data_IF_258800124090
#
_entry.id   IF_258800124090
#
_cell.length_a   1.000
_cell.length_b   1.000
_cell.length_c   1.000
_cell.angle_alpha   90.00
_cell.angle_beta   90.00
_cell.angle_gamma   90.00
#
_symmetry.space_group_name_H-M   'P 1'
#
loop_
_entity.id
_entity.type
_entity.pdbx_description
1 polymer ?
#
# COMPACT_ATOMS: atom_id res chain seq x y z
N UNK A 1 8.50 14.85 19.27
CA UNK A 1 8.66 13.64 19.82
C UNK A 1 10.00 12.87 19.82
N UNK A 2 10.43 11.78 20.15
CA UNK A 2 11.79 11.24 19.69
C UNK A 2 11.25 10.35 18.60
N UNK A 3 11.79 10.36 17.81
CA UNK A 3 11.49 9.35 17.01
C UNK A 3 11.22 7.78 17.11
N UNK A 4 11.55 7.31 18.30
CA UNK A 4 11.21 5.63 18.71
C UNK A 4 9.57 5.71 19.51
N UNK A 5 9.11 7.26 19.83
CA UNK A 5 7.66 7.27 20.75
C UNK A 5 6.74 7.70 19.16
N UNK A 6 7.37 7.91 18.10
CA UNK A 6 6.53 8.35 16.52
C UNK A 6 5.99 6.54 16.74
N UNK A 7 7.15 5.68 16.01
CA UNK A 7 7.56 4.37 15.61
C UNK A 7 6.53 3.18 16.58
N UNK A 8 6.40 3.92 18.27
CA UNK A 8 5.82 2.95 19.05
C UNK A 8 4.09 3.33 19.09
N UNK A 9 3.94 4.00 18.28
CA UNK A 9 2.53 4.74 18.24
C UNK A 9 2.32 4.19 16.61
N UNK A 10 2.74 3.69 16.01
CA UNK A 10 2.65 3.09 14.87
C UNK A 10 2.37 1.42 15.26
N UNK A 11 3.84 0.81 15.54
CA UNK A 11 3.84 -0.27 15.83
C UNK A 11 2.89 -1.03 16.49
N UNK A 12 1.92 0.21 17.49
CA UNK A 12 1.21 -0.26 18.50
C UNK A 12 -0.16 -0.70 17.52
N UNK A 13 -0.34 -0.06 16.33
CA UNK A 13 -1.51 -0.81 15.97
C UNK A 13 -1.45 -1.40 14.33
N UNK A 14 0.16 -1.18 13.95
CA UNK A 14 0.37 -1.97 12.86
C UNK A 14 2.01 -2.65 13.26
N UNK A 15 2.18 -3.56 14.08
CA UNK A 15 2.93 -4.18 14.55
C UNK A 15 3.93 -4.68 13.26
N UNK A 16 5.47 -4.50 13.51
CA UNK A 16 6.17 -4.72 12.54
C UNK A 16 6.16 -6.04 12.47
N UNK A 17 5.85 -7.27 13.58
CA UNK A 17 5.89 -8.42 13.22
C UNK A 17 4.53 -9.40 12.25
N UNK A 18 3.67 -7.95 11.89
CA UNK A 18 2.72 -8.52 10.96
C UNK A 18 2.99 -8.50 9.20
N UNK A 19 4.61 -7.68 9.09
CA UNK A 19 4.97 -7.90 7.87
C UNK A 19 4.95 -8.95 7.20
N UNK A 20 5.16 -9.24 5.74
CA UNK A 20 5.90 -10.43 5.15
C UNK A 20 7.71 -10.48 5.89
N UNK A 21 7.47 -12.08 5.71
CA UNK A 21 9.25 -12.45 5.97
C UNK A 21 10.26 -11.55 4.76
N UNK A 22 10.20 -11.60 3.92
CA UNK A 22 11.08 -11.14 2.78
C UNK A 22 10.99 -9.81 3.30
N UNK A 23 10.12 -8.90 3.47
CA UNK A 23 9.79 -7.33 3.74
C UNK A 23 10.76 -6.81 4.48
N UNK A 24 11.29 -5.12 4.16
CA UNK A 24 12.52 -4.58 5.16
C UNK A 24 11.52 -3.24 6.17
N UNK A 25 10.80 -3.57 6.69
CA UNK A 25 9.99 -2.45 7.02
C UNK A 25 10.75 -2.13 8.92
N UNK A 26 10.52 -0.68 9.09
CA UNK A 26 10.49 -0.25 10.16
C UNK A 26 11.52 0.89 9.97
N UNK A 27 12.68 1.63 10.65
CA UNK A 27 13.78 2.63 10.55
C UNK A 27 14.77 2.34 10.14
N UNK A 28 14.56 2.70 8.57
CA UNK A 28 15.79 1.78 7.82
C UNK A 28 17.28 2.47 7.91
N UNK A 29 17.25 4.22 7.98
CA UNK A 29 17.92 5.48 8.06
C UNK A 29 17.71 5.95 9.18
N UNK A 30 18.35 6.39 10.46
CA UNK A 30 18.27 7.60 11.05
C UNK A 30 18.92 7.12 12.90
N UNK A 31 18.37 7.57 13.71
CA UNK A 31 18.25 8.14 15.19
C UNK A 31 16.88 7.66 15.65
N UNK A 32 16.88 6.37 16.53
CA UNK A 32 15.41 6.22 17.57
C UNK A 32 15.52 7.24 18.59
N UNK A 33 16.72 7.95 19.12
CA UNK A 33 16.61 9.19 20.20
C UNK A 33 16.41 10.41 19.47
N UNK A 34 16.25 11.05 17.95
CA UNK A 34 16.14 12.36 17.36
C UNK A 34 14.73 12.85 17.79
N UNK A 35 15.27 13.90 17.75
CA UNK A 35 14.02 14.88 18.40
C UNK A 35 12.91 15.18 16.66
N UNK A 36 11.73 14.86 16.93
CA UNK A 36 10.94 15.00 15.50
C UNK A 36 9.76 15.81 15.49
N UNK A 37 9.50 17.11 14.90
CA UNK A 37 8.41 17.82 14.46
C UNK A 37 7.77 17.41 13.09
N UNK A 38 8.61 17.87 12.35
CA UNK A 38 7.70 17.49 11.15
C UNK A 38 8.13 16.27 10.35
N UNK A 39 7.10 15.88 10.15
CA UNK A 39 7.08 14.39 9.39
C UNK A 39 6.34 14.85 7.54
N UNK A 40 7.44 14.00 6.76
CA UNK A 40 6.90 13.79 5.58
C UNK A 40 6.18 12.33 4.94
N UNK A 41 4.93 12.33 5.10
CA UNK A 41 4.50 11.29 3.96
C UNK A 41 4.65 10.96 2.67
N UNK A 42 5.14 9.76 1.96
CA UNK A 42 5.45 9.83 0.81
C UNK A 42 5.35 8.01 0.18
N UNK A 43 4.72 7.75 -1.05
CA UNK A 43 4.06 6.06 -1.05
C UNK A 43 5.81 5.88 -1.53
N UNK A 44 6.67 6.24 -1.99
CA UNK A 44 8.26 5.67 -2.80
C UNK A 44 9.21 6.95 -2.15
N UNK A 45 10.33 6.90 -1.78
CA UNK A 45 11.61 7.34 -1.32
C UNK A 45 12.01 7.83 -2.83
N UNK A 46 11.42 8.71 -3.35
CA UNK A 46 11.68 9.39 -4.90
C UNK A 46 13.18 10.05 -4.52
N UNK A 47 13.95 10.79 -6.02
CA UNK A 47 15.04 11.89 -5.55
C UNK A 47 13.94 13.42 -5.22
N UNK A 48 13.08 13.40 -6.11
CA UNK A 48 11.94 14.23 -5.85
C UNK A 48 11.30 14.09 -4.32
N UNK A 49 11.19 13.28 -3.66
CA UNK A 49 10.18 13.27 -2.72
C UNK A 49 11.40 13.48 -1.60
N UNK A 50 12.87 12.97 -1.53
CA UNK A 50 14.01 13.25 -0.41
C UNK A 50 14.49 14.85 -0.96
N UNK A 51 14.08 15.47 -2.26
CA UNK A 51 14.51 16.79 -2.46
C UNK A 51 13.64 17.14 -1.71
N UNK A 52 12.48 17.48 -1.63
CA UNK A 52 10.97 17.95 -0.95
C UNK A 52 11.46 18.23 0.60
N UNK A 53 11.82 16.88 0.93
CA UNK A 53 11.85 16.65 2.31
C UNK A 53 13.33 17.78 2.77
N UNK A 54 14.49 17.58 2.07
CA UNK A 54 15.37 18.49 2.17
C UNK A 54 14.78 20.29 2.52
N UNK A 55 14.51 20.13 1.26
CA UNK A 55 14.08 22.08 0.89
C UNK A 55 12.80 22.27 2.30
N UNK A 56 12.04 21.53 2.46
CA UNK A 56 11.14 21.58 3.61
C UNK A 56 11.39 21.58 5.40
N UNK A 57 12.73 21.30 5.25
CA UNK A 57 13.37 20.76 6.78
C UNK A 57 12.80 19.78 7.10
N UNK A 58 12.32 18.57 6.52
CA UNK A 58 11.92 17.47 6.92
C UNK A 58 12.81 16.42 8.31
N UNK A 59 11.70 16.34 9.59
CA UNK A 59 12.83 15.69 10.37
C UNK A 59 12.54 14.18 10.47
N UNK A 60 11.57 13.55 9.57
CA UNK A 60 11.26 12.12 9.18
C UNK A 60 10.60 12.22 8.29
N UNK A 61 11.13 10.93 7.34
CA UNK A 61 10.29 10.66 6.20
C UNK A 61 9.69 9.52 6.68
N UNK A 62 8.42 9.18 5.93
CA UNK A 62 7.69 7.97 6.48
C UNK A 62 7.17 7.58 5.20
N UNK A 63 7.55 6.23 4.37
CA UNK A 63 7.11 5.68 3.02
C UNK A 63 6.61 4.55 3.32
N UNK A 64 5.51 4.14 2.52
CA UNK A 64 4.99 3.03 1.98
C UNK A 64 6.26 1.72 2.05
N UNK A 65 7.00 2.26 0.54
CA UNK A 65 7.80 0.98 0.49
C UNK A 65 9.30 1.58 0.58
N UNK A 66 9.89 0.32 1.33
CA UNK A 66 10.97 0.55 1.87
C UNK A 66 12.27 1.31 0.76
N UNK A 67 12.83 2.34 1.47
CA UNK A 67 13.87 2.54 0.26
C UNK A 67 15.06 1.72 0.64
N UNK A 68 14.88 0.41 0.93
CA UNK A 68 16.34 -0.40 1.21
C UNK A 68 15.79 -2.03 0.96
N UNK A 69 15.05 -2.15 -0.48
CA UNK A 69 14.31 -3.74 -0.57
C UNK A 69 14.96 -4.79 -0.41
N UNK A 70 16.01 -4.60 -0.92
CA UNK A 70 17.53 -5.71 -1.18
C UNK A 70 18.14 -5.40 -0.30
N UNK A 71 19.33 -6.19 -0.08
CA UNK A 71 20.44 -6.12 0.35
C UNK A 71 21.46 -5.38 -0.41
N UNK A 72 22.34 -4.07 -0.19
CA UNK A 72 22.98 -2.98 -0.72
C UNK A 72 24.12 -3.32 -0.60
N UNK A 73 24.85 -3.73 -1.74
CA UNK A 73 26.54 -3.76 -1.53
C UNK A 73 27.42 -2.50 -1.30
N UNK A 74 26.99 -1.16 -1.56
CA UNK A 74 27.78 -0.07 -1.99
C UNK A 74 26.56 1.30 -1.58
N UNK A 75 26.74 2.49 -1.06
CA UNK A 75 26.19 3.37 -0.85
C UNK A 75 27.65 4.40 -1.52
N UNK A 76 27.57 4.31 -2.74
CA UNK A 76 28.16 5.60 -3.79
C UNK A 76 27.14 6.38 -4.40
N UNK A 77 27.83 7.63 -4.79
CA UNK A 77 26.84 8.76 -5.89
C UNK A 77 26.71 7.92 -7.32
N UNK A 78 27.48 6.76 -7.70
CA UNK A 78 27.32 6.46 -9.17
C UNK A 78 25.77 5.67 -9.07
N UNK A 79 25.33 5.17 -8.22
CA UNK A 79 24.00 4.11 -7.89
C UNK A 79 23.03 5.33 -7.37
N UNK A 80 21.66 5.79 -7.98
CA UNK A 80 20.96 6.57 -7.56
C UNK A 80 19.91 6.14 -6.13
N UNK A 81 20.05 4.92 -5.64
CA UNK A 81 19.68 4.40 -4.57
C UNK A 81 21.15 4.98 -3.28
N UNK A 82 22.67 4.53 -3.71
CA UNK A 82 23.63 5.55 -2.81
C UNK A 82 23.27 6.73 -2.82
N UNK A 83 23.12 7.42 -3.98
CA UNK A 83 22.49 9.19 -3.24
C UNK A 83 21.17 9.41 -2.82
N UNK A 84 20.38 8.86 -2.62
CA UNK A 84 19.49 8.98 -1.59
C UNK A 84 19.93 8.36 -0.22
N UNK A 85 20.34 7.13 -0.55
CA UNK A 85 20.68 7.39 1.25
C UNK A 85 21.60 8.47 1.66
N UNK A 86 22.55 8.29 0.73
CA UNK A 86 23.71 9.79 1.57
C UNK A 86 22.82 10.91 1.28
N UNK A 87 22.15 11.47 0.47
CA UNK A 87 21.23 12.68 1.24
C UNK A 87 20.46 12.99 2.04
N UNK A 88 19.92 11.44 2.50
CA UNK A 88 18.90 11.86 3.77
C UNK A 88 20.10 11.54 4.83
N UNK A 89 20.81 10.87 5.16
CA UNK A 89 21.91 11.10 6.18
C UNK A 89 22.83 12.55 6.25
N UNK A 90 23.33 12.75 5.12
CA UNK A 90 23.89 14.31 4.99
C UNK A 90 22.52 14.87 5.58
N UNK A 91 21.56 15.38 5.44
CA UNK A 91 20.42 16.04 5.96
C UNK A 91 19.72 15.41 7.30
N UNK A 92 20.41 14.90 7.64
CA UNK A 92 19.70 14.02 9.18
C UNK A 92 18.26 14.06 8.87
N UNK A 93 17.98 13.30 8.27
CA UNK A 93 16.25 13.04 7.53
C UNK A 93 16.16 11.48 8.11
N UNK A 94 15.74 11.26 9.07
CA UNK A 94 14.93 9.69 9.50
C UNK A 94 14.23 8.87 7.95
N UNK A 95 14.23 7.79 7.95
CA UNK A 95 13.60 7.00 7.35
C UNK A 95 13.18 5.83 7.11
N UNK A 96 11.34 6.14 8.00
CA UNK A 96 10.89 4.83 8.38
C UNK A 96 9.97 4.21 7.25
N UNK A 97 9.88 2.93 7.20
CA UNK A 97 9.14 2.25 6.25
C UNK A 97 7.69 1.37 7.03
N UNK A 98 6.99 1.52 6.16
CA UNK A 98 5.51 0.93 6.62
C UNK A 98 4.71 0.21 5.79
N UNK A 99 4.89 -0.89 5.37
CA UNK A 99 4.28 -1.41 3.71
C UNK A 99 3.67 -2.72 4.33
N UNK A 100 3.90 -3.82 4.38
CA UNK A 100 3.00 -5.18 4.57
C UNK A 100 2.39 -5.29 5.46
N UNK A 101 3.24 -4.73 6.92
CA UNK A 101 2.79 -4.71 8.09
C UNK A 101 1.58 -3.73 7.94
N UNK A 102 1.19 -2.61 7.40
CA UNK A 102 0.13 -2.03 7.10
C UNK A 102 -0.93 -3.06 6.22
N UNK A 103 -0.22 -3.28 5.35
CA UNK A 103 -1.31 -4.40 4.53
C UNK A 103 -1.86 -5.34 4.76
N UNK A 104 -1.40 -6.31 6.01
CA UNK A 104 -1.74 -7.17 6.42
C UNK A 104 -2.18 -6.69 7.89
N UNK A 105 -2.10 -6.26 8.46
CA UNK A 105 -2.99 -5.59 9.34
C UNK A 105 -3.92 -5.23 9.83
N UNK A 106 -4.87 -5.53 10.63
CA UNK A 106 -6.32 -5.12 10.84
C UNK A 106 -6.71 -3.59 10.87
N UNK A 107 -7.33 -2.61 10.23
CA UNK A 107 -7.27 -1.56 10.04
C UNK A 107 -6.94 -0.85 9.43
N UNK A 108 -5.55 -1.86 8.89
CA UNK A 108 -4.79 -1.08 7.90
C UNK A 108 -5.19 -0.90 6.32
N UNK A 109 -4.75 -0.92 5.22
CA UNK A 109 -4.58 -0.38 4.28
C UNK A 109 -5.52 -1.11 3.17
N UNK A 110 -5.72 -2.35 2.99
CA UNK A 110 -6.82 -3.14 2.51
C UNK A 110 -8.33 -2.89 3.10
N UNK A 111 -8.29 -2.86 4.77
CA UNK A 111 -9.50 -2.25 5.40
C UNK A 111 -9.71 -1.38 4.77
N UNK A 112 -9.04 0.04 4.70
CA UNK A 112 -9.20 1.50 4.42
C UNK A 112 -9.63 1.58 3.10
N UNK A 113 -9.36 0.56 2.00
CA UNK A 113 -9.66 0.52 0.89
C UNK A 113 -11.57 -0.24 0.76
N UNK A 114 -11.23 -0.76 1.82
CA UNK A 114 -13.06 -1.25 2.05
C UNK A 114 -13.52 -0.67 2.70
N UNK A 115 -13.65 0.18 3.53
CA UNK A 115 -14.11 1.32 4.49
C UNK A 115 -14.83 2.12 3.08
N UNK A 116 -13.74 3.08 2.10
CA UNK A 116 -14.02 3.76 1.25
C UNK A 116 -15.13 3.30 0.19
N UNK A 117 -15.14 1.73 0.32
CA UNK A 117 -16.04 1.62 -0.62
C UNK A 117 -17.40 1.13 -0.24
N UNK A 118 -17.59 1.28 1.02
CA UNK A 118 -18.68 1.13 2.43
C UNK A 118 -19.00 -0.01 2.33
N UNK A 119 -17.61 -1.11 2.04
CA UNK A 119 -17.87 -2.76 3.03
C UNK A 119 -17.43 -2.60 4.50
N UNK A 120 -18.11 -3.20 5.01
CA UNK A 120 -18.18 -3.19 6.28
C UNK A 120 -17.99 -4.71 6.91
N UNK A 121 -17.90 -5.91 6.38
CA UNK A 121 -18.13 -7.33 6.73
C UNK A 121 -17.28 -7.78 5.59
N UNK A 122 -16.30 -8.21 6.15
CA UNK A 122 -15.48 -9.08 5.36
C UNK A 122 -14.63 -10.23 5.90
N UNK A 123 -14.04 -11.24 5.32
CA UNK A 123 -12.86 -12.26 5.83
C UNK A 123 -11.89 -11.99 5.44
N UNK A 124 -10.39 -11.97 5.95
CA UNK A 124 -9.06 -12.40 5.08
C UNK A 124 -8.53 -13.45 4.62
N UNK A 125 -8.22 -12.76 3.16
CA UNK A 125 -7.95 -13.76 1.99
C UNK A 125 -6.77 -14.59 2.59
N UNK A 126 -5.78 -14.48 2.91
CA UNK A 126 -4.84 -15.63 3.48
C UNK A 126 -4.24 -14.86 4.69
N UNK A 127 -5.29 -15.56 6.33
CA UNK A 127 -5.08 -15.28 7.12
C UNK A 127 -4.16 -16.26 7.93
N UNK A 128 -2.88 -15.50 8.76
CA UNK A 128 -1.78 -16.01 9.76
C UNK A 128 -2.57 -16.20 11.13
N UNK A 129 -2.69 -17.38 11.51
CA UNK A 129 -2.90 -17.72 12.83
C UNK A 129 -2.49 -17.37 13.74
N UNK A 130 -0.80 -17.29 13.70
CA UNK A 130 0.63 -16.96 14.36
C UNK A 130 0.00 -15.26 14.87
N UNK A 131 -0.21 -14.67 13.70
CA UNK A 131 -0.13 -13.24 13.90
C UNK A 131 -1.60 -12.58 14.05
N UNK A 132 -2.32 -13.27 13.84
CA UNK A 132 -3.79 -12.71 13.46
C UNK A 132 -4.16 -11.37 13.15
N UNK A 133 -3.78 -11.71 11.56
CA UNK A 133 -3.11 -10.93 10.88
C UNK A 133 -3.73 -11.23 9.41
N UNK A 134 -3.69 -10.58 8.44
CA UNK A 134 -3.06 -11.58 6.71
C UNK A 134 -3.37 -10.46 5.70
N UNK A 135 -2.82 -10.62 4.74
CA UNK A 135 -2.77 -9.97 3.36
C UNK A 135 -4.48 -10.37 2.59
N UNK A 136 -4.90 -9.37 2.27
CA UNK A 136 -6.31 -9.37 1.48
C UNK A 136 -7.58 -9.52 2.11
N UNK A 137 -8.82 -8.98 1.06
CA UNK A 137 -9.74 -9.06 1.99
C UNK A 137 -10.70 -9.84 1.02
N UNK A 138 -11.60 -10.95 1.86
CA UNK A 138 -12.37 -11.10 0.78
C UNK A 138 -14.20 -10.52 1.29
N UNK A 139 -15.11 -10.35 0.77
CA UNK A 139 -16.46 -9.93 1.02
C UNK A 139 -17.44 -9.64 0.39
N UNK A 140 -18.70 -9.92 0.50
CA UNK A 140 -19.84 -9.95 -0.75
C UNK A 140 -20.52 -8.25 -0.55
N UNK A 141 -20.57 -8.38 -1.81
CA UNK A 141 -22.07 -7.15 -2.30
C UNK A 141 -23.31 -7.27 -1.36
N UNK A 142 -23.73 -6.63 -0.86
CA UNK A 142 -25.34 -6.38 -0.69
C UNK A 142 -26.10 -7.40 -1.22
N UNK A 143 -25.96 -6.84 -3.15
CA UNK A 143 -26.96 -7.48 -4.17
C UNK A 143 -26.24 -7.51 -4.94
N UNK A 144 -26.25 -8.94 -5.98
CA UNK A 144 -25.50 -8.60 -7.53
C UNK A 144 -25.71 -7.58 -7.86
N UNK A 145 -24.58 -7.20 -8.56
CA UNK A 145 -23.80 -5.91 -9.47
C UNK A 145 -23.80 -6.92 -10.97
N UNK A 146 -23.83 -5.94 -12.14
CA UNK A 146 -22.84 -5.91 -13.53
C UNK A 146 -21.36 -5.26 -12.74
N UNK A 147 -20.37 -6.28 -13.27
CA UNK A 147 -19.57 -6.10 -13.23
C UNK A 147 -18.58 -4.64 -13.71
N UNK A 148 -19.47 -4.46 -15.08
CA UNK A 148 -19.50 -2.50 -15.60
C UNK A 148 -19.72 -2.11 -14.41
N UNK A 149 -21.38 -1.75 -13.60
CA UNK A 149 -21.66 -1.09 -13.22
C UNK A 149 -20.30 -1.16 -11.55
N UNK A 150 -19.97 -2.08 -11.17
CA UNK A 150 -19.03 -1.85 -9.81
C UNK A 150 -17.78 -1.72 -10.36
N UNK A 151 -17.35 -1.50 -11.72
CA UNK A 151 -16.20 -0.62 -12.22
C UNK A 151 -16.11 0.74 -11.78
N UNK A 152 -17.78 1.15 -12.53
CA UNK A 152 -17.81 2.60 -11.93
C UNK A 152 -17.93 3.43 -11.02
N UNK A 153 -18.54 2.70 -9.76
CA UNK A 153 -18.50 2.34 -8.35
C UNK A 153 -17.03 2.70 -7.69
N UNK A 154 -16.50 1.63 -7.93
CA UNK A 154 -15.03 1.72 -7.87
C UNK A 154 -14.18 2.59 -8.07
N UNK A 155 -13.98 3.26 -9.13
CA UNK A 155 -13.85 4.04 -9.99
C UNK A 155 -13.86 5.60 -9.31
N UNK A 156 -15.24 5.70 -8.86
CA UNK A 156 -15.69 6.73 -8.25
C UNK A 156 -15.50 7.06 -7.12
N UNK A 157 -15.74 5.91 -5.90
CA UNK A 157 -15.23 5.90 -4.48
C UNK A 157 -13.69 6.17 -4.20
N UNK A 158 -12.73 5.43 -5.54
CA UNK A 158 -11.41 5.36 -4.99
C UNK A 158 -10.81 6.67 -5.71
N UNK A 159 -11.90 7.05 -6.65
CA UNK A 159 -11.22 8.36 -7.48
C UNK A 159 -9.84 8.09 -8.19
N UNK A 160 -10.62 7.10 -8.71
CA UNK A 160 -9.73 6.29 -9.91
C UNK A 160 -9.92 6.53 -11.31
N UNK A 161 -8.93 7.22 -12.30
CA UNK A 161 -9.40 7.51 -13.47
C UNK A 161 -9.07 6.65 -14.43
N UNK A 162 -7.99 5.47 -14.78
CA UNK A 162 -8.22 4.27 -15.57
C UNK A 162 -7.64 3.32 -14.46
N UNK A 163 -8.07 1.86 -14.70
CA UNK A 163 -7.99 0.47 -14.78
C UNK A 163 -8.04 -0.51 -16.03
N UNK A 164 -7.69 -1.26 -15.51
CA UNK A 164 -7.79 -2.62 -16.31
C UNK A 164 -8.30 -3.50 -15.99
N UNK A 165 -9.64 -4.10 -17.15
CA UNK A 165 -10.53 -5.14 -16.73
C UNK A 165 -9.86 -6.29 -17.45
N UNK A 166 -9.60 -7.49 -16.79
CA UNK A 166 -9.53 -8.79 -17.61
C UNK A 166 -10.83 -9.62 -16.84
N UNK A 167 -12.16 -9.61 -17.99
CA UNK A 167 -13.15 -10.32 -18.30
C UNK A 167 -13.31 -10.48 -19.99
N UNK A 168 -14.45 -11.61 -20.29
CA UNK A 168 -14.58 -12.14 -21.03
C UNK A 168 -16.28 -10.92 -21.72
N UNK A 169 -16.70 -11.23 -20.16
CA UNK A 169 -18.19 -10.24 -20.45
C UNK A 169 -18.39 -9.09 -19.17
N UNK A 170 -18.53 -7.93 -19.29
CA UNK A 170 -18.67 -6.86 -18.49
C UNK A 170 -19.72 -6.83 -17.85
N UNK A 171 -21.19 -7.67 -18.38
CA UNK A 171 -22.20 -7.50 -18.26
C UNK A 171 -22.46 -8.85 -17.27
N UNK A 172 -21.24 -9.37 -16.96
CA UNK A 172 -21.23 -10.60 -15.99
C UNK A 172 -21.53 -10.10 -14.61
N UNK A 173 -22.47 -10.83 -13.80
CA UNK A 173 -23.31 -10.53 -12.10
C UNK A 173 -22.06 -11.07 -11.39
N UNK A 174 -21.30 -10.12 -10.72
CA UNK A 174 -20.65 -10.54 -9.62
C UNK A 174 -21.18 -10.73 -8.11
N UNK A 175 -20.74 -11.32 -7.23
CA UNK A 175 -21.56 -10.86 -5.86
C UNK A 175 -20.73 -11.05 -4.63
N UNK A 176 -19.45 -12.18 -4.72
CA UNK A 176 -18.38 -12.28 -3.84
C UNK A 176 -16.88 -11.83 -4.74
N UNK A 177 -16.58 -11.04 -4.01
CA UNK A 177 -14.94 -10.12 -4.14
C UNK A 177 -13.91 -10.59 -3.69
N UNK A 178 -12.73 -10.81 -3.78
CA UNK A 178 -11.50 -10.49 -3.38
C UNK A 178 -10.49 -9.25 -3.64
N UNK A 179 -10.07 -8.48 -2.65
CA UNK A 179 -9.11 -7.96 -2.97
C UNK A 179 -7.99 -7.68 -1.95
N UNK A 180 -6.73 -7.11 -3.07
CA UNK A 180 -5.44 -6.73 -2.27
C UNK A 180 -5.13 -5.52 -2.70
N UNK A 181 -4.55 -4.38 -1.64
CA UNK A 181 -3.50 -3.39 -2.68
C UNK A 181 -2.58 -3.51 -3.22
N UNK A 182 -1.85 -2.99 -3.71
CA UNK A 182 -0.29 -3.44 -4.59
C UNK A 182 -0.54 -4.37 -5.50
N UNK A 183 0.80 -5.44 -5.64
CA UNK A 183 0.79 -6.54 -6.87
C UNK A 183 1.24 -7.32 -5.89
N UNK A 184 -0.29 -8.18 -6.01
CA UNK A 184 -0.98 -9.53 -5.63
C UNK A 184 -1.17 -10.24 -6.30
N UNK A 185 -1.11 -10.86 -7.59
CA UNK A 185 -1.25 -11.41 -8.43
C UNK A 185 -0.71 -13.20 -8.15
N UNK A 186 0.08 -13.15 -7.19
CA UNK A 186 0.91 -14.27 -6.60
C UNK A 186 -0.85 -15.22 -6.03
N UNK A 187 -1.87 -14.29 -5.14
CA UNK A 187 -2.62 -14.57 -4.63
C UNK A 187 -4.10 -15.16 -5.34
N UNK A 188 -4.29 -15.00 -7.00
CA UNK A 188 -4.82 -15.75 -7.53
C UNK A 188 -5.94 -16.09 -7.12
N UNK A 189 -5.05 -17.36 -7.51
CA UNK A 189 -4.98 -18.95 -7.20
C UNK A 189 -5.74 -19.00 -5.63
N UNK A 190 -5.43 -18.54 -5.15
CA UNK A 190 -6.09 -18.60 -3.37
C UNK A 190 -7.41 -17.68 -3.50
N UNK A 191 -8.23 -16.79 -4.50
CA UNK A 191 -9.29 -15.88 -4.14
C UNK A 191 -9.69 -16.76 -4.88
N UNK A 192 -9.30 -17.83 -5.88
CA UNK A 192 -9.84 -18.82 -6.59
C UNK A 192 -10.53 -19.51 -6.00
N UNK A 193 -10.08 -20.30 -5.00
CA UNK A 193 -10.50 -21.47 -4.06
C UNK A 193 -11.58 -20.89 -3.28
N UNK A 194 -11.49 -19.55 -3.07
CA UNK A 194 -12.63 -18.85 -1.79
C UNK A 194 -13.52 -18.83 -3.25
N UNK A 195 -14.04 -19.58 -4.22
CA UNK A 195 -15.11 -19.16 -5.40
C UNK A 195 -15.50 -17.78 -5.25
N UNK A 196 -14.78 -16.98 -5.71
CA UNK A 196 -15.38 -15.25 -5.51
C UNK A 196 -15.69 -15.09 -7.27
N UNK A 197 -16.08 -14.30 -7.73
CA UNK A 197 -16.71 -13.98 -8.95
C UNK A 197 -15.81 -12.57 -9.29
N UNK A 198 -14.99 -11.96 -8.69
CA UNK A 198 -13.82 -11.14 -8.78
C UNK A 198 -12.61 -10.63 -8.23
N UNK A 199 -11.78 -10.94 -8.47
CA UNK A 199 -10.40 -10.38 -7.63
C UNK A 199 -9.79 -8.91 -8.39
N UNK A 200 -9.14 -8.46 -7.39
CA UNK A 200 -9.00 -6.52 -7.63
C UNK A 200 -7.71 -6.90 -7.06
N UNK A 201 -6.84 -6.35 -7.87
CA UNK A 201 -5.25 -6.18 -7.23
C UNK A 201 -4.71 -4.73 -8.37
N UNK A 202 -3.44 -5.05 -7.92
CA UNK A 202 -2.62 -4.01 -9.17
C UNK A 202 -1.49 -4.79 -9.52
N UNK A 203 -0.68 -4.32 -10.67
CA UNK A 203 0.67 -4.89 -11.49
C UNK A 203 0.08 -6.19 -11.96
N UNK A 204 -0.87 -6.35 -12.73
CA UNK A 204 -1.49 -7.75 -13.25
C UNK A 204 -0.80 -7.62 -14.94
N UNK A 205 0.29 -9.34 -14.65
CA UNK A 205 0.83 -9.70 -15.34
C UNK A 205 -0.22 -10.48 -16.72
N UNK A 206 0.95 -10.07 -18.01
CA UNK A 206 -0.33 -10.84 -19.35
C UNK A 206 -0.59 -12.08 -18.88
N UNK A 207 0.23 -12.96 -18.60
CA UNK A 207 0.13 -14.42 -18.45
C UNK A 207 -0.78 -15.14 -17.56
N UNK A 208 -0.37 -14.37 -16.09
CA UNK A 208 -1.32 -14.40 -14.89
C UNK A 208 -2.93 -14.15 -15.20
N UNK A 209 -3.00 -12.76 -16.13
CA UNK A 209 -4.71 -12.48 -16.50
C UNK A 209 -5.00 -13.31 -17.45
N UNK A 210 -4.43 -14.25 -18.10
CA UNK A 210 -4.73 -14.66 -19.20
C UNK A 210 -5.28 -16.28 -18.64
N UNK A 211 -4.43 -16.90 -17.96
CA UNK A 211 -4.36 -17.89 -16.51
C UNK A 211 -5.89 -17.87 -15.91
N UNK A 212 -6.08 -16.49 -15.38
CA UNK A 212 -7.29 -16.43 -14.20
C UNK A 212 -8.26 -16.18 -14.93
N UNK A 213 -8.16 -15.67 -16.00
CA UNK A 213 -9.18 -15.58 -17.50
C UNK A 213 -9.76 -16.72 -17.48
N UNK A 214 -9.17 -17.90 -18.20
CA UNK A 214 -9.19 -19.00 -18.61
C UNK A 214 -9.65 -20.00 -17.38
N UNK A 215 -9.69 -19.58 -16.26
CA UNK A 215 -10.10 -20.25 -15.22
C UNK A 215 -11.62 -20.10 -15.05
N UNK A 216 -12.26 -19.02 -15.74
CA UNK A 216 -13.11 -18.49 -15.46
C UNK A 216 -13.29 -17.22 -14.04
N UNK A 217 -12.37 -16.28 -13.79
CA UNK A 217 -11.62 -15.48 -12.65
C UNK A 217 -11.96 -14.40 -13.45
N UNK A 218 -12.56 -13.04 -12.99
CA UNK A 218 -12.61 -11.76 -13.42
C UNK A 218 -11.66 -11.07 -12.89
N UNK A 219 -10.97 -9.90 -13.44
CA UNK A 219 -10.15 -9.42 -12.64
C UNK A 219 -10.14 -8.16 -12.75
N UNK A 220 -9.73 -6.63 -11.85
CA UNK A 220 -9.58 -5.60 -12.10
C UNK A 220 -8.08 -5.49 -11.44
N UNK A 221 -7.55 -4.52 -12.08
CA UNK A 221 -6.10 -4.01 -12.19
C UNK A 221 -6.59 -2.57 -11.74
N UNK A 222 -6.85 -2.07 -10.72
CA UNK A 222 -6.76 -0.63 -9.99
C UNK A 222 -5.69 -0.27 -9.81
N UNK A 223 -4.56 -0.34 -10.18
CA UNK A 223 -3.20 0.23 -10.17
C UNK A 223 -2.94 0.21 -9.06
N UNK A 224 -1.35 0.21 -8.64
CA UNK A 224 -0.60 -0.35 -7.71
C UNK A 224 -0.38 1.35 -6.93
N UNK A 225 -0.35 2.36 -7.47
CA UNK A 225 -0.35 3.68 -6.77
C UNK A 225 -1.48 3.70 -6.34
N UNK A 226 -2.67 3.54 -7.27
CA UNK A 226 -3.88 4.24 -6.74
C UNK A 226 -4.80 3.42 -6.15
N UNK A 227 -4.19 2.24 -6.02
CA UNK A 227 -4.41 1.43 -4.55
C UNK A 227 -3.70 1.94 -3.08
N UNK A 228 -2.90 2.36 -3.33
CA UNK A 228 -1.75 3.10 -1.98
C UNK A 228 -1.48 4.34 -1.59
N UNK A 229 -1.08 4.60 -2.79
CA UNK A 229 -1.34 6.55 -2.23
C UNK A 229 -1.84 6.91 -0.84
N UNK A 230 -2.73 6.80 -0.61
CA UNK A 230 -3.71 6.93 0.47
C UNK A 230 -3.27 6.29 1.64
N UNK A 231 -2.31 5.95 1.90
CA UNK A 231 -1.77 5.26 3.14
C UNK A 231 -1.20 6.47 4.43
N UNK A 232 -0.95 7.89 3.99
CA UNK A 232 -0.91 8.64 5.26
C UNK A 232 -2.11 9.01 5.19
N UNK A 233 -3.28 8.90 5.18
CA UNK A 233 -4.55 9.05 5.83
C UNK A 233 -4.65 8.43 6.65
N UNK A 234 -4.43 7.23 6.86
CA UNK A 234 -4.64 6.07 8.19
C UNK A 234 -3.40 6.62 8.88
N UNK A 235 -2.26 6.59 8.52
CA UNK A 235 -1.16 7.04 9.64
C UNK A 235 -1.45 8.43 10.66
N UNK A 236 -1.77 9.37 9.55
CA UNK A 236 -1.81 10.75 10.33
C UNK A 236 -3.28 10.62 10.53
N UNK A 237 -4.09 9.64 11.23
CA UNK A 237 -5.17 9.48 12.38
C UNK A 237 -4.68 9.20 13.28
N UNK A 238 -3.78 8.41 13.38
CA UNK A 238 -3.09 7.65 14.99
C UNK A 238 -2.18 8.42 15.00
N UNK A 239 -1.55 9.70 13.88
CA UNK A 239 -0.67 10.36 15.10
C UNK A 239 -0.73 11.68 15.16
N UNK A 240 -2.15 12.59 14.76
CA UNK A 240 -2.71 13.55 14.39
C UNK A 240 -3.01 14.39 16.55
N UNK A 241 -2.93 13.77 16.97
CA UNK A 241 -3.42 14.01 18.53
C UNK A 241 -1.48 14.40 19.27
N UNK A 242 -0.41 14.64 18.48
CA UNK A 242 0.66 14.67 18.53
C UNK A 242 1.11 16.11 18.57
N UNK A 243 2.45 16.95 18.71
CA UNK A 243 2.44 18.02 18.26
C UNK A 243 3.45 17.75 17.45
N UNK A 244 2.85 17.64 16.26
CA UNK A 244 3.64 16.89 15.10
C UNK A 244 3.36 17.77 13.96
N UNK A 245 4.05 18.43 13.09
CA UNK A 245 3.80 18.96 11.54
C UNK A 245 3.46 17.99 10.40
N UNK A 246 2.50 17.60 9.48
CA UNK A 246 2.43 16.87 9.05
C UNK A 246 2.55 17.66 7.47
N UNK A 247 3.30 16.96 6.31
CA UNK A 247 3.77 16.98 4.91
C UNK A 247 2.85 15.67 4.15
N UNK A 248 2.41 15.72 3.14
CA UNK A 248 2.58 14.66 2.12
C UNK A 248 2.71 15.12 0.80
N UNK A 249 4.00 14.09 0.34
CA UNK A 249 3.91 14.42 -0.85
C UNK A 249 3.98 13.44 -1.72
N UNK A 250 2.91 14.07 -2.49
CA UNK A 250 2.27 12.97 -3.45
C UNK A 250 2.49 13.24 -4.84
N UNK A 251 3.18 12.17 -5.60
CA UNK A 251 3.71 12.48 -6.74
C UNK A 251 2.96 12.27 -7.70
N UNK A 252 2.65 12.47 -9.16
CA UNK A 252 1.91 12.23 -10.17
C UNK A 252 1.88 10.62 -10.27
N UNK A 253 1.21 9.76 -10.64
CA UNK A 253 0.87 8.54 -11.45
C UNK A 253 2.19 8.60 -12.29
N UNK A 254 3.29 7.40 -12.56
CA UNK A 254 4.50 7.12 -13.31
C UNK A 254 3.65 6.84 -15.22
N UNK A 255 2.47 6.15 -14.82
CA UNK A 255 2.11 5.55 -15.94
C UNK A 255 1.05 6.54 -16.75
N UNK A 256 0.97 6.73 -17.63
CA UNK A 256 0.34 7.93 -18.53
C UNK A 256 -0.28 7.24 -19.43
N UNK A 257 -1.90 7.72 -19.52
CA UNK A 257 -2.73 7.30 -20.39
C UNK A 257 -3.24 7.99 -21.37
N UNK A 258 -3.37 7.93 -23.10
CA UNK A 258 -3.16 8.48 -23.86
C UNK A 258 -4.64 8.17 -24.71
#
# INVERSE_FOLDING_TARGET
>A
MKTKDIINILEKKFPKINAEEWDNVGLLIGDYDKEVKKIQFSLDATLESIENAISEKVDMLITHHPIIFKAIKDITEQNILGKKIRDLIKNNINIYAIHTNLDSSIDGLNDYILKKLGILEYKILDFDEGKNCGIGRVFKLNEEKNLKDFIEDLKLKLKILNLRVISDDLNKKIKKVALINGSAMSYWRKAKKEKVDLFITGDVGYHDALDALESGLNIIDFGHYESEHFFYEILIEELKDNDLEFLVFNREPIFKFY
#
